data_IF_246334714491
#
_entry.id   IF_246334714491
#
_cell.length_a   1.000
_cell.length_b   1.000
_cell.length_c   1.000
_cell.angle_alpha   90.00
_cell.angle_beta   90.00
_cell.angle_gamma   90.00
#
_symmetry.space_group_name_H-M   'P 1'
#
loop_
_entity.id
_entity.type
_entity.pdbx_description
1 polymer ?
#
# COMPACT_ATOMS: atom_id res chain seq x y z
N UNK A 1 -39.15 9.13 -8.87
CA UNK A 1 -39.67 8.21 -8.99
C UNK A 1 -39.29 6.90 -9.48
N UNK A 2 -38.18 6.75 -11.03
CA UNK A 2 -37.95 5.74 -11.57
C UNK A 2 -36.32 5.49 -10.77
N UNK A 3 -35.82 6.15 -10.14
CA UNK A 3 -33.87 6.23 -9.80
C UNK A 3 -34.32 5.50 -7.88
N UNK A 4 -35.71 5.77 -7.31
CA UNK A 4 -35.60 5.58 -5.73
C UNK A 4 -35.70 3.36 -6.16
N UNK A 5 -36.86 3.60 -7.62
CA UNK A 5 -37.11 2.16 -7.65
C UNK A 5 -35.83 1.00 -8.16
N UNK A 6 -35.02 1.70 -9.07
CA UNK A 6 -33.68 0.63 -9.42
C UNK A 6 -32.95 1.01 -7.90
N UNK A 7 -33.29 1.56 -7.14
CA UNK A 7 -31.90 1.63 -5.73
C UNK A 7 -32.39 0.74 -4.94
N UNK A 8 -33.90 0.46 -4.83
CA UNK A 8 -34.51 -0.76 -4.25
C UNK A 8 -34.30 -1.55 -4.72
N UNK A 9 -34.11 -1.62 -5.84
CA UNK A 9 -34.04 -3.43 -5.98
C UNK A 9 -32.60 -3.57 -6.15
N UNK A 10 -31.29 -2.89 -6.29
CA UNK A 10 -30.32 -3.16 -6.22
C UNK A 10 -29.98 -3.30 -4.42
N UNK A 11 -30.42 -2.57 -3.30
CA UNK A 11 -30.33 -2.89 -2.25
C UNK A 11 -31.19 -4.23 -1.38
N UNK A 12 -32.12 -4.61 -2.15
CA UNK A 12 -32.98 -6.13 -2.45
C UNK A 12 -31.88 -6.87 -2.92
N UNK A 13 -30.84 -6.73 -3.91
CA UNK A 13 -30.45 -7.50 -4.42
C UNK A 13 -28.92 -7.77 -3.59
N UNK A 14 -28.44 -6.34 -3.44
CA UNK A 14 -27.41 -6.92 -2.94
C UNK A 14 -27.78 -7.10 -0.98
N UNK A 15 -29.34 -6.95 -0.43
CA UNK A 15 -29.53 -7.99 1.13
C UNK A 15 -29.84 -9.35 0.64
N UNK A 16 -30.16 -9.48 -0.39
CA UNK A 16 -30.30 -11.25 -0.59
C UNK A 16 -28.75 -12.18 -0.76
N UNK A 17 -27.92 -11.24 -1.22
CA UNK A 17 -26.40 -11.75 -1.13
C UNK A 17 -25.72 -11.63 -0.09
N UNK A 18 -26.07 -10.42 0.53
CA UNK A 18 -25.27 -10.01 1.94
C UNK A 18 -24.85 -10.86 3.04
N UNK A 19 -24.47 -12.15 2.95
CA UNK A 19 -23.43 -13.39 3.55
C UNK A 19 -22.19 -12.50 3.99
N UNK A 20 -22.37 -12.24 4.88
CA UNK A 20 -21.00 -11.76 6.05
C UNK A 20 -19.70 -12.54 5.71
N UNK A 21 -19.96 -13.61 4.93
CA UNK A 21 -18.95 -14.24 4.30
C UNK A 21 -17.99 -13.98 3.01
N UNK A 22 -18.91 -13.45 2.03
CA UNK A 22 -18.87 -13.05 0.89
C UNK A 22 -18.05 -11.97 1.03
N UNK A 23 -18.95 -10.94 1.99
CA UNK A 23 -18.27 -9.83 2.09
C UNK A 23 -16.89 -9.86 3.25
N UNK A 24 -16.11 -10.68 3.98
CA UNK A 24 -15.39 -11.00 4.17
C UNK A 24 -14.04 -11.71 3.49
N UNK A 25 -14.78 -12.37 2.60
CA UNK A 25 -14.09 -13.03 1.43
C UNK A 25 -13.80 -11.83 0.50
N UNK A 26 -14.22 -10.93 -0.09
CA UNK A 26 -14.04 -9.60 -0.71
C UNK A 26 -13.08 -8.84 -0.37
N UNK A 27 -13.61 -8.42 1.21
CA UNK A 27 -12.37 -7.93 1.83
C UNK A 27 -10.78 -8.05 2.16
N UNK A 28 -10.73 -9.53 2.06
CA UNK A 28 -9.27 -10.41 2.19
C UNK A 28 -8.91 -9.90 0.85
N UNK A 29 -9.62 -10.36 -0.09
CA UNK A 29 -9.12 -10.66 -1.73
C UNK A 29 -8.46 -9.12 -2.07
N UNK A 30 -9.38 -8.21 -1.43
CA UNK A 30 -9.07 -6.52 -2.06
C UNK A 30 -7.66 -5.90 -1.48
N UNK A 31 -8.01 -6.45 0.19
CA UNK A 31 -7.23 -5.96 1.23
C UNK A 31 -5.40 -6.62 0.58
N UNK A 32 -5.06 -8.03 0.25
CA UNK A 32 -4.46 -8.64 -0.13
C UNK A 32 -3.75 -8.02 -1.38
N UNK A 33 -4.28 -7.71 -2.48
CA UNK A 33 -4.22 -7.17 -3.69
C UNK A 33 -3.93 -5.37 -3.58
N UNK A 34 -4.01 -5.22 -2.53
CA UNK A 34 -3.74 -3.61 -2.46
C UNK A 34 -2.69 -3.41 -1.65
N UNK A 35 -2.32 -4.28 -0.57
CA UNK A 35 -0.99 -4.19 0.26
C UNK A 35 0.26 -5.12 -0.70
N UNK A 36 -0.14 -5.87 -1.45
CA UNK A 36 1.10 -6.20 -2.74
C UNK A 36 1.54 -5.17 -3.28
N UNK A 37 0.81 -4.28 -3.58
CA UNK A 37 0.86 -3.03 -4.79
C UNK A 37 1.23 -1.81 -3.94
N UNK A 38 1.16 -1.84 -2.85
CA UNK A 38 2.17 -0.97 -2.08
C UNK A 38 3.04 -1.32 -1.87
N UNK A 39 3.74 -2.78 -1.33
CA UNK A 39 4.80 -3.36 -1.29
C UNK A 39 5.52 -2.62 -2.45
N UNK A 40 5.11 -3.48 -3.67
CA UNK A 40 5.85 -2.81 -5.31
C UNK A 40 6.07 -1.71 -5.38
N UNK A 41 5.24 -0.94 -5.33
CA UNK A 41 5.28 1.10 -5.55
C UNK A 41 6.21 0.97 -4.18
N UNK A 42 6.26 1.17 -3.15
CA UNK A 42 7.20 1.24 -2.04
C UNK A 42 8.54 0.81 -2.43
N UNK A 43 8.86 -0.33 -2.77
CA UNK A 43 9.80 -1.21 -3.22
C UNK A 43 10.26 -0.34 -4.56
N UNK A 44 10.13 0.10 -5.82
CA UNK A 44 10.23 1.02 -6.65
C UNK A 44 10.97 2.47 -6.14
N UNK A 45 10.09 2.87 -5.17
CA UNK A 45 10.59 4.51 -4.62
C UNK A 45 11.74 4.07 -4.05
N UNK A 46 11.79 3.27 -3.13
CA UNK A 46 13.07 2.82 -1.91
C UNK A 46 14.21 2.49 -3.31
N UNK A 47 14.19 1.80 -4.26
CA UNK A 47 15.08 1.82 -5.12
C UNK A 47 15.49 2.68 -5.69
N UNK A 48 14.56 3.56 -6.81
CA UNK A 48 15.11 4.74 -7.34
C UNK A 48 16.13 6.12 -5.81
N UNK A 49 15.51 5.82 -4.54
CA UNK A 49 15.74 6.86 -3.93
C UNK A 49 17.39 5.88 -3.33
N UNK A 50 17.54 4.56 -3.63
CA UNK A 50 18.86 3.97 -3.21
C UNK A 50 19.92 4.50 -3.94
N UNK A 51 19.09 4.52 -5.28
CA UNK A 51 20.40 4.41 -6.73
C UNK A 51 20.47 6.32 -6.69
N UNK A 52 19.78 6.92 -5.95
CA UNK A 52 20.24 8.58 -5.78
C UNK A 52 21.36 8.95 -4.68
N UNK A 53 20.74 8.17 -4.09
CA UNK A 53 21.75 7.83 -2.69
C UNK A 53 23.34 7.50 -2.92
N UNK A 54 23.05 6.38 -3.84
CA UNK A 54 24.90 6.01 -3.93
C UNK A 54 25.41 6.93 -5.25
N UNK A 55 25.23 7.64 -5.96
CA UNK A 55 25.34 8.82 -6.45
C UNK A 55 25.94 9.77 -5.86
N UNK A 56 25.12 10.29 -4.56
CA UNK A 56 25.43 10.97 -3.56
C UNK A 56 26.16 10.78 -2.61
N UNK A 57 27.20 9.57 -2.86
CA UNK A 57 27.79 8.43 -1.63
C UNK A 57 27.23 8.61 -0.45
N UNK A 58 25.87 8.88 -0.03
CA UNK A 58 25.17 8.65 0.99
C UNK A 58 24.91 6.97 1.56
N UNK A 59 24.63 7.03 2.71
CA UNK A 59 24.50 5.75 3.61
C UNK A 59 23.70 4.75 2.76
N UNK A 60 23.84 3.56 2.67
CA UNK A 60 22.49 2.87 2.29
C UNK A 60 21.12 2.41 3.14
N UNK A 61 19.83 2.27 2.68
CA UNK A 61 18.83 2.31 3.55
C UNK A 61 18.34 1.54 3.88
N UNK A 62 19.04 0.55 4.37
CA UNK A 62 18.24 -0.91 4.70
C UNK A 62 17.27 -1.15 5.96
N UNK A 63 17.26 -0.20 7.02
CA UNK A 63 15.92 -0.06 8.19
C UNK A 63 14.75 -0.23 7.23
N UNK A 64 14.68 0.77 5.90
CA UNK A 64 13.10 1.15 5.17
C UNK A 64 13.05 -0.18 4.39
N UNK A 65 13.91 -1.17 4.06
CA UNK A 65 13.63 -2.16 3.60
C UNK A 65 13.14 -3.16 4.35
N UNK A 66 13.80 -3.43 5.53
CA UNK A 66 13.36 -4.31 7.05
C UNK A 66 12.09 -3.83 6.85
N UNK A 67 12.06 -2.62 7.12
CA UNK A 67 10.11 -2.33 7.34
C UNK A 67 9.44 -3.09 6.27
N UNK A 68 9.60 -2.88 5.25
CA UNK A 68 9.05 -3.03 4.30
C UNK A 68 8.57 -4.75 3.76
N UNK A 69 10.38 -5.14 4.26
CA UNK A 69 9.91 -6.67 3.91
C UNK A 69 8.80 -7.60 5.46
N UNK A 70 8.63 -6.56 6.49
CA UNK A 70 8.41 -6.87 7.62
C UNK A 70 7.17 -6.56 7.43
N UNK A 71 6.10 -5.96 6.37
CA UNK A 71 5.29 -5.92 6.09
C UNK A 71 4.82 -6.34 4.40
N UNK A 72 5.33 -7.17 4.20
CA UNK A 72 5.21 -8.24 3.24
C UNK A 72 4.96 -9.47 3.84
N UNK A 73 5.52 -9.87 4.76
CA UNK A 73 5.69 -11.00 5.75
C UNK A 73 4.21 -11.28 5.83
N UNK A 74 3.92 -9.81 6.26
CA UNK A 74 2.67 -10.03 7.24
C UNK A 74 1.43 -10.25 6.32
N UNK A 75 1.45 -10.04 4.57
CA UNK A 75 0.56 -10.04 4.03
C UNK A 75 -0.37 -11.63 4.49
N UNK A 76 0.45 -12.39 4.19
CA UNK A 76 -0.18 -13.72 4.23
C UNK A 76 -1.03 -14.08 5.39
N UNK A 77 -0.59 -13.36 6.29
CA UNK A 77 -1.40 -13.39 7.46
C UNK A 77 -2.85 -13.24 7.85
N UNK A 78 -3.28 -12.59 6.50
CA UNK A 78 -4.36 -11.61 6.32
C UNK A 78 -5.52 -12.95 5.75
N UNK A 79 -4.94 -13.86 4.95
CA UNK A 79 -5.70 -14.98 4.81
C UNK A 79 -6.24 -15.69 6.33
N UNK A 80 -5.44 -16.02 7.07
CA UNK A 80 -5.76 -16.79 8.37
C UNK A 80 -6.79 -16.03 9.06
N UNK A 81 -7.11 -15.07 9.13
CA UNK A 81 -7.55 -13.78 9.88
C UNK A 81 -9.34 -14.33 9.88
N UNK A 82 -10.27 -14.96 10.95
CA UNK A 82 -11.39 -15.29 11.12
C UNK A 82 -12.17 -14.66 11.41
N UNK A 83 -12.40 -13.21 11.53
CA UNK A 83 -13.05 -12.11 11.96
C UNK A 83 -12.53 -10.91 11.52
N UNK A 84 -13.72 -10.35 10.96
CA UNK A 84 -13.41 -8.62 10.35
C UNK A 84 -12.63 -7.64 10.82
N UNK A 85 -12.60 -7.68 12.62
CA UNK A 85 -11.87 -7.24 13.25
C UNK A 85 -10.17 -7.55 13.02
N UNK A 86 -10.12 -8.79 13.69
CA UNK A 86 -8.78 -8.74 13.55
C UNK A 86 -8.32 -8.89 11.68
N UNK A 87 -9.27 -8.92 10.97
CA UNK A 87 -8.62 -8.41 9.54
C UNK A 87 -7.93 -6.96 9.80
N UNK A 88 -8.84 -6.07 9.94
CA UNK A 88 -8.77 -4.60 10.00
C UNK A 88 -7.64 -4.56 10.79
N UNK A 89 -7.10 -4.92 11.93
CA UNK A 89 -6.38 -4.99 12.64
C UNK A 89 -5.04 -5.52 12.12
N UNK A 90 -5.12 -6.02 11.22
CA UNK A 90 -3.88 -6.76 10.63
C UNK A 90 -3.30 -5.83 9.29
N UNK A 91 -4.55 -5.21 8.68
CA UNK A 91 -3.84 -4.53 7.68
C UNK A 91 -3.85 -2.90 8.06
N UNK A 92 -4.50 -2.79 8.83
CA UNK A 92 -3.87 -1.26 9.21
C UNK A 92 -2.42 -1.38 10.41
N UNK A 93 -2.07 -2.32 10.79
CA UNK A 93 -0.71 -2.47 10.75
C UNK A 93 0.08 -2.43 9.70
N UNK A 94 -0.04 -3.18 8.56
CA UNK A 94 0.59 -3.30 7.49
C UNK A 94 0.76 -1.95 6.73
N UNK A 95 -0.56 -1.68 6.52
CA UNK A 95 -0.50 0.00 5.99
C UNK A 95 0.07 1.03 6.53
N UNK A 96 -0.06 1.13 8.25
CA UNK A 96 0.52 1.47 8.85
C UNK A 96 2.33 1.47 8.80
N UNK A 97 2.40 0.32 8.52
CA UNK A 97 4.19 0.04 8.44
C UNK A 97 4.68 1.11 7.16
N UNK A 98 4.15 0.16 6.13
CA UNK A 98 3.97 0.90 4.59
C UNK A 98 3.99 2.02 4.46
N UNK A 99 2.90 2.69 4.83
CA UNK A 99 2.63 4.45 4.93
C UNK A 99 4.32 5.30 5.52
N UNK A 100 4.60 4.56 6.87
CA UNK A 100 5.63 5.27 7.68
C UNK A 100 6.71 5.03 7.02
N UNK A 101 7.29 4.18 5.99
CA UNK A 101 8.57 4.15 5.41
C UNK A 101 8.07 5.24 4.02
N UNK A 102 7.08 5.12 3.58
CA UNK A 102 7.09 6.19 2.84
C UNK A 102 7.19 7.66 3.19
N UNK A 103 5.94 8.08 3.84
CA UNK A 103 6.45 9.28 4.87
C UNK A 103 7.91 9.55 5.51
N UNK A 104 8.41 8.51 5.18
CA UNK A 104 9.91 8.99 6.36
C UNK A 104 10.72 8.79 4.74
N UNK A 105 10.76 8.51 3.86
CA UNK A 105 11.83 8.41 2.45
C UNK A 105 11.34 9.69 2.01
N UNK A 106 9.94 10.34 1.95
CA UNK A 106 9.58 11.39 1.06
C UNK A 106 10.09 12.37 2.20
N UNK A 107 9.80 12.81 2.92
CA UNK A 107 10.20 13.98 4.50
C UNK A 107 12.29 13.96 4.06
N UNK A 108 12.55 12.94 4.11
CA UNK A 108 13.93 12.53 4.40
C UNK A 108 14.61 13.25 3.07
N UNK A 109 14.31 12.66 1.70
CA UNK A 109 15.33 12.83 0.40
C UNK A 109 14.10 13.80 -0.88
N UNK A 110 13.12 14.55 -0.33
CA UNK A 110 12.30 15.21 -1.05
C UNK A 110 12.87 15.91 -2.02
N UNK A 111 13.73 16.45 -1.44
CA UNK A 111 14.89 17.75 -1.98
C UNK A 111 16.15 16.97 -2.68
N UNK A 112 16.60 15.82 -2.60
CA UNK A 112 17.29 15.55 -3.64
C UNK A 112 16.77 14.15 -4.77
N UNK A 113 15.27 14.14 -4.28
CA UNK A 113 14.27 12.98 -5.63
C UNK A 113 14.14 14.49 -6.45
N UNK A 114 13.78 15.66 -5.78
CA UNK A 114 13.39 16.85 -6.88
C UNK A 114 14.26 17.28 -7.76
N UNK A 115 15.86 17.85 -7.32
CA UNK A 115 16.77 17.84 -8.01
C UNK A 115 17.73 17.12 -8.66
N UNK A 116 17.24 15.61 -8.32
CA UNK A 116 17.66 14.25 -9.43
C UNK A 116 16.61 14.32 -11.24
N UNK A 117 15.26 14.17 -10.51
CA UNK A 117 14.27 14.37 -11.90
C UNK A 117 15.11 15.94 -12.24
N UNK A 118 15.03 17.13 -11.97
CA UNK A 118 15.08 18.65 -12.08
C UNK A 118 16.59 17.84 -13.21
N UNK A 119 17.68 17.28 -13.45
CA UNK A 119 18.85 16.98 -13.52
C UNK A 119 18.36 16.67 -14.86
N UNK A 120 17.21 15.17 -15.20
CA UNK A 120 17.32 14.29 -16.03
C UNK A 120 16.37 15.04 -16.50
N UNK A 121 15.46 16.10 -16.47
CA UNK A 121 14.71 16.43 -17.22
C UNK A 121 15.34 17.42 -17.77
N UNK A 122 16.74 18.25 -17.43
CA UNK A 122 17.55 19.93 -17.81
C UNK A 122 18.13 19.37 -18.83
N UNK A 123 18.90 18.10 -18.74
CA UNK A 123 19.70 17.12 -19.01
C UNK A 123 20.77 18.05 -19.41
N UNK A 124 21.71 18.33 -18.11
CA UNK A 124 23.05 19.20 -17.60
C UNK A 124 23.53 17.88 -16.37
N UNK A 125 24.47 16.61 -17.01
CA UNK A 125 24.81 16.09 -16.54
C UNK A 125 26.36 16.96 -15.70
#
# INVERSE_FOLDING_TARGET
>A
MMISHIADMIFLEIGKNFSTDAYLLTTKVQGILWSISDVLIIYVMLKIVSLIREQNQKKKILYRYIFLWLSAILIPFLVITTTPVQFFILESIIFGLQFSVLIYSVVTETRDTVVFFKKIITGND
#
